data_IF_316107774071
#
_entry.id   IF_316107774071
#
_cell.length_a   1.000
_cell.length_b   1.000
_cell.length_c   1.000
_cell.angle_alpha   90.00
_cell.angle_beta   90.00
_cell.angle_gamma   90.00
#
_symmetry.space_group_name_H-M   'P 1'
#
loop_
_entity.id
_entity.type
_entity.pdbx_description
1 polymer ?
#
# COMPACT_ATOMS: atom_id res chain seq x y z
N UNK A 1 7.95 -28.30 -6.54
CA UNK A 1 8.37 -27.41 -4.85
C UNK A 1 6.86 -26.59 -4.34
N UNK A 2 6.79 -26.74 -2.64
CA UNK A 2 5.67 -26.41 -3.11
C UNK A 2 6.11 -24.39 -2.55
N UNK A 3 5.83 -23.59 -3.10
CA UNK A 3 6.05 -21.66 -3.09
C UNK A 3 5.71 -21.87 -1.77
N UNK A 4 6.70 -21.23 -0.31
CA UNK A 4 6.38 -20.92 0.20
C UNK A 4 6.18 -19.46 0.67
N UNK A 5 5.26 -18.86 1.72
CA UNK A 5 4.24 -17.70 1.75
C UNK A 5 4.73 -17.29 2.94
N UNK A 6 5.21 -15.90 3.47
CA UNK A 6 4.99 -15.39 4.30
C UNK A 6 4.16 -14.39 4.03
N UNK A 7 3.24 -14.16 5.38
CA UNK A 7 2.09 -12.95 5.52
C UNK A 7 2.54 -11.92 6.68
N UNK A 8 3.01 -10.66 6.08
CA UNK A 8 3.07 -9.55 6.73
C UNK A 8 2.04 -8.93 7.24
N UNK A 9 1.26 -9.32 8.25
CA UNK A 9 0.07 -8.35 8.61
C UNK A 9 -1.28 -9.41 8.68
N UNK A 10 -0.98 -10.54 8.79
CA UNK A 10 -2.50 -11.50 8.41
C UNK A 10 -3.48 -11.39 8.91
N UNK A 11 -3.60 -10.33 9.94
CA UNK A 11 -5.03 -10.08 10.71
C UNK A 11 -5.56 -8.75 10.12
N UNK A 12 -4.90 -7.77 9.19
CA UNK A 12 -5.28 -6.94 8.02
C UNK A 12 -6.15 -7.03 7.21
N UNK A 13 -6.81 -6.12 6.52
CA UNK A 13 -7.40 -6.43 5.04
C UNK A 13 -7.29 -7.39 3.81
N UNK A 14 -6.01 -6.98 3.95
CA UNK A 14 -4.84 -7.28 2.66
C UNK A 14 -4.10 -8.85 3.25
N UNK A 15 -4.39 -9.11 4.23
CA UNK A 15 -3.58 -10.36 4.97
C UNK A 15 -4.93 -11.23 5.04
N UNK A 16 -5.99 -11.19 5.49
CA UNK A 16 -7.57 -11.44 5.60
C UNK A 16 -7.67 -12.39 3.83
N UNK A 17 -7.74 -10.56 3.12
CA UNK A 17 -8.03 -11.59 1.41
C UNK A 17 -6.80 -12.28 0.87
N UNK A 18 -5.72 -11.99 1.42
CA UNK A 18 -4.63 -12.94 0.73
C UNK A 18 -4.97 -14.43 1.44
N UNK A 19 -5.41 -15.03 2.74
CA UNK A 19 -5.90 -16.28 3.00
C UNK A 19 -7.10 -16.21 2.43
N UNK A 20 -7.71 -15.85 1.66
CA UNK A 20 -9.39 -15.75 0.81
C UNK A 20 -8.52 -16.41 -0.30
N UNK A 21 -7.46 -15.89 -0.58
CA UNK A 21 -7.07 -16.03 -1.80
C UNK A 21 -6.51 -17.88 -1.91
N UNK A 22 -5.90 -18.38 -0.72
CA UNK A 22 -4.96 -19.34 -0.76
C UNK A 22 -6.47 -20.40 -0.59
N UNK A 23 -7.04 -20.09 0.38
CA UNK A 23 -8.75 -21.11 0.51
C UNK A 23 -9.12 -21.25 -0.72
N UNK A 24 -8.89 -20.73 -1.78
CA UNK A 24 -9.77 -21.14 -3.26
C UNK A 24 -8.66 -21.88 -3.77
N UNK A 25 -7.32 -22.03 -3.51
CA UNK A 25 -6.36 -22.58 -4.06
C UNK A 25 -5.46 -23.56 -3.42
N UNK A 26 -6.15 -24.50 -3.31
CA UNK A 26 -5.53 -25.37 -1.71
C UNK A 26 -4.59 -25.84 -2.32
N UNK A 27 -3.20 -26.41 -1.51
CA UNK A 27 -2.02 -27.05 -1.55
C UNK A 27 -1.49 -26.16 -2.84
N UNK A 28 -1.15 -25.10 -3.38
CA UNK A 28 -0.65 -24.42 -4.75
C UNK A 28 0.73 -23.71 -3.48
N UNK A 29 0.58 -23.13 -2.45
CA UNK A 29 1.48 -22.24 -1.51
C UNK A 29 1.23 -22.84 -0.16
N UNK A 30 2.49 -22.68 0.53
CA UNK A 30 2.29 -23.65 1.89
C UNK A 30 2.73 -22.38 2.82
N UNK A 31 2.15 -22.11 4.21
CA UNK A 31 1.81 -20.65 4.54
C UNK A 31 3.33 -21.24 5.90
N UNK A 32 4.05 -20.36 5.20
CA UNK A 32 5.64 -20.55 5.93
C UNK A 32 5.40 -20.14 7.71
N UNK A 33 4.89 -18.41 7.53
CA UNK A 33 4.52 -17.47 8.78
C UNK A 33 3.51 -16.61 8.50
N UNK A 34 2.60 -16.42 9.65
CA UNK A 34 1.59 -15.40 10.18
C UNK A 34 2.35 -14.19 10.81
N UNK A 35 1.97 -13.35 10.43
CA UNK A 35 2.33 -11.90 11.84
C UNK A 35 0.90 -11.48 11.99
N UNK A 36 1.49 -10.64 13.38
CA UNK A 36 0.15 -9.52 13.52
C UNK A 36 0.66 -8.81 14.92
N UNK A 37 -0.14 -7.70 15.03
CA UNK A 37 0.49 -7.04 16.14
C UNK A 37 -0.15 -7.55 17.33
N UNK A 38 -1.61 -7.53 17.58
CA UNK A 38 -2.05 -7.46 18.70
C UNK A 38 -3.02 -8.78 18.92
N UNK A 39 -3.72 -9.04 17.31
CA UNK A 39 -4.93 -9.65 17.31
C UNK A 39 -4.70 -11.64 17.67
N UNK A 40 -4.80 -11.55 18.95
CA UNK A 40 -4.55 -13.38 19.20
C UNK A 40 -5.46 -14.30 18.49
N UNK A 41 -6.87 -13.78 18.55
CA UNK A 41 -8.47 -14.32 18.06
C UNK A 41 -7.84 -14.62 16.44
N UNK A 42 -7.24 -13.96 15.97
CA UNK A 42 -7.60 -13.76 14.22
C UNK A 42 -6.51 -14.41 14.44
N UNK A 43 -5.02 -14.39 15.03
CA UNK A 43 -4.35 -15.00 14.52
C UNK A 43 -4.14 -16.62 15.08
N UNK A 44 -4.98 -17.18 15.88
CA UNK A 44 -5.25 -18.50 16.44
C UNK A 44 -5.85 -19.08 15.33
N UNK A 45 -7.26 -18.55 14.80
CA UNK A 45 -7.91 -19.37 14.10
C UNK A 45 -6.91 -18.86 12.90
N UNK A 46 -6.55 -18.74 12.23
CA UNK A 46 -5.79 -18.88 11.02
C UNK A 46 -4.36 -19.48 11.12
N UNK A 47 -3.91 -19.62 12.40
CA UNK A 47 -3.09 -20.79 12.71
C UNK A 47 -3.43 -21.70 12.47
N UNK A 48 -4.18 -22.18 13.07
CA UNK A 48 -4.96 -23.70 13.01
C UNK A 48 -5.70 -24.30 12.12
N UNK A 49 -6.05 -23.21 11.14
CA UNK A 49 -6.28 -23.75 9.58
C UNK A 49 -4.69 -23.73 8.61
N UNK A 50 -4.20 -22.77 8.60
CA UNK A 50 -3.13 -22.66 7.76
C UNK A 50 -1.68 -23.77 8.06
N UNK A 51 -1.92 -23.50 9.83
CA UNK A 51 -1.07 -24.42 10.20
C UNK A 51 0.72 -24.32 9.81
N UNK A 52 0.99 -22.84 10.13
CA UNK A 52 2.17 -22.07 9.42
C UNK A 52 3.30 -22.80 10.65
N UNK A 53 4.35 -22.62 9.85
CA UNK A 53 6.17 -23.20 10.43
C UNK A 53 5.86 -22.38 11.92
N UNK A 54 5.54 -20.89 11.55
CA UNK A 54 5.76 -19.57 12.44
C UNK A 54 4.65 -18.63 12.83
N UNK A 55 4.58 -18.51 14.21
CA UNK A 55 3.48 -17.16 14.14
C UNK A 55 4.61 -15.92 14.58
N UNK A 56 4.04 -14.82 14.66
CA UNK A 56 4.58 -13.58 15.12
C UNK A 56 3.66 -13.05 15.59
N UNK A 57 4.13 -12.16 17.07
CA UNK A 57 2.97 -11.16 17.17
C UNK A 57 4.11 -9.94 17.79
N UNK A 58 3.88 -9.60 17.27
CA UNK A 58 4.60 -7.79 18.00
C UNK A 58 4.96 -7.65 19.17
N UNK A 59 3.67 -7.60 19.58
CA UNK A 59 3.57 -7.23 21.56
C UNK A 59 3.06 -8.68 22.12
N UNK A 60 4.57 -8.41 23.34
CA UNK A 60 5.11 -10.02 23.97
C UNK A 60 3.91 -10.67 24.85
N UNK A 61 2.93 -9.86 25.33
CA UNK A 61 1.74 -10.74 26.23
C UNK A 61 1.01 -11.23 24.79
N UNK A 62 0.30 -10.59 23.73
CA UNK A 62 -0.47 -11.51 22.58
C UNK A 62 0.46 -12.76 22.48
N UNK A 63 1.81 -12.41 22.00
CA UNK A 63 2.74 -13.75 22.04
C UNK A 63 2.55 -15.12 22.74
N UNK A 64 2.39 -14.83 23.92
CA UNK A 64 2.65 -15.44 25.11
C UNK A 64 1.11 -15.76 25.17
N UNK A 65 -0.23 -15.32 24.80
CA UNK A 65 -1.51 -15.73 25.12
C UNK A 65 -1.32 -16.59 23.60
N UNK A 66 -1.41 -16.34 22.56
CA UNK A 66 -1.30 -17.35 21.33
C UNK A 66 0.00 -18.67 21.57
N UNK A 67 0.63 -18.42 22.15
CA UNK A 67 1.65 -19.49 22.72
C UNK A 67 0.83 -20.80 23.02
N UNK A 68 0.08 -20.29 24.43
CA UNK A 68 -0.30 -20.70 25.09
C UNK A 68 -1.54 -21.69 24.25
N UNK A 69 -2.56 -20.57 23.69
CA UNK A 69 -3.59 -21.14 23.13
C UNK A 69 -3.31 -22.30 22.35
N UNK A 70 -2.20 -22.06 21.53
CA UNK A 70 -1.60 -22.74 20.34
C UNK A 70 -1.53 -24.27 20.77
N UNK A 71 -0.64 -24.22 21.94
CA UNK A 71 -0.52 -25.37 22.91
C UNK A 71 -1.64 -26.01 23.40
N UNK A 72 -2.67 -25.88 23.47
CA UNK A 72 -3.77 -26.70 23.78
C UNK A 72 -4.42 -26.74 22.76
N UNK A 73 -4.53 -26.38 21.45
CA UNK A 73 -5.08 -27.02 20.52
C UNK A 73 -4.23 -28.35 20.48
N UNK A 74 -2.96 -28.17 20.48
CA UNK A 74 -2.21 -29.43 20.13
C UNK A 74 -1.43 -29.15 18.41
N UNK A 75 -1.02 -27.20 18.22
CA UNK A 75 -0.47 -26.76 17.01
C UNK A 75 0.95 -27.25 17.69
N UNK A 76 1.89 -27.27 16.63
CA UNK A 76 2.91 -27.02 16.51
C UNK A 76 3.91 -26.07 15.98
N UNK A 77 2.98 -25.21 15.72
CA UNK A 77 3.28 -23.66 14.99
C UNK A 77 4.01 -23.07 16.30
N UNK A 78 5.37 -22.36 16.02
CA UNK A 78 6.38 -21.87 16.79
C UNK A 78 5.87 -20.36 16.80
N UNK A 79 5.60 -19.97 17.94
CA UNK A 79 5.12 -18.53 18.03
C UNK A 79 6.86 -17.28 18.90
N UNK A 80 6.73 -16.91 17.88
CA UNK A 80 8.18 -15.54 17.94
C UNK A 80 7.13 -14.19 18.15
N UNK A 81 7.80 -13.26 18.91
CA UNK A 81 7.30 -11.68 19.17
C UNK A 81 8.72 -10.83 19.18
N UNK A 82 7.96 -9.54 18.87
CA UNK A 82 8.63 -8.09 18.85
C UNK A 82 9.27 -8.17 17.36
N UNK A 83 9.86 -6.89 16.62
CA UNK A 83 9.68 -6.49 15.65
C UNK A 83 11.21 -7.18 14.65
N UNK A 84 12.31 -7.38 15.69
CA UNK A 84 13.14 -8.44 15.08
C UNK A 84 12.84 -9.79 14.42
N UNK A 85 11.54 -10.43 15.37
CA UNK A 85 11.13 -11.58 14.59
C UNK A 85 10.22 -11.34 13.49
N UNK A 86 10.14 -10.26 13.01
CA UNK A 86 9.27 -10.17 11.69
C UNK A 86 10.28 -10.16 10.60
N UNK A 87 11.22 -9.71 10.85
CA UNK A 87 12.58 -9.28 9.84
C UNK A 87 12.85 -10.98 10.01
N UNK A 88 13.30 -11.60 10.79
CA UNK A 88 13.17 -12.74 10.86
C UNK A 88 12.66 -13.73 9.89
N UNK A 89 11.87 -14.17 10.02
CA UNK A 89 10.84 -14.95 9.17
C UNK A 89 10.38 -14.18 7.84
N UNK A 90 10.51 -12.77 7.50
CA UNK A 90 10.50 -12.47 6.30
C UNK A 90 12.22 -13.12 5.26
N UNK A 91 13.11 -12.97 5.85
CA UNK A 91 14.62 -12.97 5.21
C UNK A 91 14.42 -14.49 5.39
N UNK A 92 13.94 -15.06 5.93
CA UNK A 92 14.18 -16.63 6.39
C UNK A 92 14.65 -18.09 5.45
N UNK A 93 15.57 -18.53 5.12
CA UNK A 93 15.95 -19.18 4.32
C UNK A 93 15.27 -19.84 3.11
N UNK A 94 13.80 -20.50 4.49
CA UNK A 94 12.82 -21.29 3.26
C UNK A 94 11.39 -19.99 2.71
N UNK A 95 11.95 -19.20 2.67
CA UNK A 95 10.84 -18.17 2.76
C UNK A 95 11.04 -18.24 0.95
N UNK A 96 9.78 -17.83 0.08
CA UNK A 96 9.85 -17.69 -1.19
C UNK A 96 9.36 -16.43 -1.43
N UNK A 97 7.78 -16.30 -0.92
CA UNK A 97 7.52 -15.12 -0.92
C UNK A 97 6.95 -14.12 0.28
N UNK A 98 7.23 -12.71 0.38
CA UNK A 98 6.92 -12.41 1.54
C UNK A 98 5.44 -10.98 0.84
N UNK A 99 4.22 -11.48 1.66
CA UNK A 99 3.33 -10.58 1.09
C UNK A 99 3.70 -9.53 2.05
N UNK A 100 4.17 -7.87 1.97
CA UNK A 100 4.24 -7.28 2.57
C UNK A 100 3.23 -6.40 2.82
N UNK A 101 2.60 -6.56 4.03
CA UNK A 101 0.93 -6.04 4.51
C UNK A 101 0.49 -5.26 5.43
N UNK A 102 2.54 -4.82 5.87
CA UNK A 102 2.12 -4.02 7.58
C UNK A 102 1.85 -2.67 6.76
N UNK A 103 0.78 -1.72 7.30
CA UNK A 103 0.86 -0.81 7.24
C UNK A 103 1.54 0.44 7.85
N UNK A 104 1.94 1.19 7.11
CA UNK A 104 2.96 2.58 7.56
C UNK A 104 4.23 2.07 7.19
N UNK A 105 4.96 3.00 8.67
CA UNK A 105 6.36 3.20 8.64
C UNK A 105 7.18 1.43 9.18
N UNK A 106 6.11 0.90 10.04
CA UNK A 106 6.62 -0.41 10.68
C UNK A 106 6.77 -1.19 9.11
N UNK A 107 6.06 -1.01 8.30
CA UNK A 107 6.36 -2.39 7.43
C UNK A 107 7.58 -1.94 6.65
N UNK A 108 7.95 -0.72 6.82
CA UNK A 108 9.73 -1.11 5.89
C UNK A 108 10.74 -2.30 6.29
N UNK A 109 11.15 -2.13 7.51
CA UNK A 109 12.07 -2.64 8.17
C UNK A 109 12.03 -4.39 7.95
N UNK A 110 11.01 -5.22 8.37
CA UNK A 110 10.83 -6.53 7.98
C UNK A 110 10.79 -6.77 5.98
N UNK A 111 10.09 -5.53 5.42
CA UNK A 111 10.19 -5.76 3.62
C UNK A 111 11.26 -5.54 3.04
N UNK A 112 12.79 -4.90 3.78
CA UNK A 112 13.72 -4.34 3.60
C UNK A 112 14.55 -5.81 3.83
N UNK A 113 14.46 -6.18 5.16
CA UNK A 113 14.60 -7.40 5.12
C UNK A 113 14.49 -8.58 3.99
N UNK A 114 13.52 -8.79 3.77
CA UNK A 114 12.69 -9.68 2.57
C UNK A 114 13.39 -9.11 1.09
N UNK A 115 13.66 -8.30 1.27
CA UNK A 115 14.69 -7.63 -0.41
C UNK A 115 15.92 -7.79 0.00
N UNK A 116 16.41 -7.57 1.27
CA UNK A 116 17.97 -7.92 1.04
C UNK A 116 18.06 -9.41 1.00
N UNK A 117 17.61 -10.46 1.42
CA UNK A 117 17.10 -11.85 1.41
C UNK A 117 16.72 -12.18 -0.15
N UNK A 118 16.86 -11.20 -1.18
CA UNK A 118 16.94 -11.72 -2.83
C UNK A 118 15.22 -12.52 -2.59
N UNK A 119 14.25 -11.99 -1.94
CA UNK A 119 12.60 -12.81 -1.71
C UNK A 119 12.06 -12.18 -2.93
N UNK A 120 10.75 -12.59 -3.08
CA UNK A 120 9.73 -12.21 -4.21
C UNK A 120 8.91 -11.44 -2.76
N UNK A 121 8.98 -10.33 -3.27
CA UNK A 121 7.72 -9.13 -2.56
C UNK A 121 6.81 -8.89 -3.29
N UNK A 122 5.47 -8.93 -2.45
CA UNK A 122 4.28 -8.71 -3.11
C UNK A 122 3.84 -7.66 -1.82
N UNK A 123 3.95 -6.50 -2.79
CA UNK A 123 4.19 -4.91 -2.32
C UNK A 123 2.74 -4.74 -2.23
N UNK A 124 2.22 -4.37 -0.91
CA UNK A 124 0.75 -4.09 -0.51
C UNK A 124 0.96 -2.88 0.26
N UNK A 125 2.31 -2.63 1.23
CA UNK A 125 2.61 -1.19 1.91
C UNK A 125 3.07 -0.27 0.65
N UNK A 126 2.18 0.62 0.10
CA UNK A 126 3.24 1.60 -0.21
C UNK A 126 3.91 2.60 0.51
N UNK A 127 3.86 3.25 1.91
CA UNK A 127 4.37 3.70 2.75
C UNK A 127 6.04 3.36 2.52
N UNK A 128 6.08 2.36 2.27
CA UNK A 128 7.79 1.37 2.05
C UNK A 128 8.06 2.28 0.66
N UNK A 129 7.75 2.50 -0.21
CA UNK A 129 8.32 3.10 -1.31
C UNK A 129 7.59 4.45 -1.20
N UNK A 130 6.82 5.12 -0.76
CA UNK A 130 6.82 6.53 -0.47
C UNK A 130 8.39 7.62 0.49
N UNK A 131 8.22 6.39 1.48
CA UNK A 131 9.23 6.58 2.43
C UNK A 131 10.88 6.69 2.12
N UNK A 132 10.78 5.61 1.64
CA UNK A 132 12.24 4.99 1.01
C UNK A 132 12.87 4.28 -0.38
N UNK A 133 12.06 4.92 -1.47
CA UNK A 133 11.96 4.72 -3.05
C UNK A 133 13.42 4.42 -2.97
N UNK A 134 13.75 5.31 -3.39
CA UNK A 134 15.69 5.41 -3.84
C UNK A 134 16.35 4.30 -3.34
N UNK A 135 16.59 4.01 -1.76
CA UNK A 135 17.10 2.91 -0.86
C UNK A 135 16.35 1.59 -1.26
N UNK A 136 15.15 1.56 -1.40
CA UNK A 136 14.60 -0.04 -1.48
C UNK A 136 14.59 -0.03 -2.62
N UNK A 137 14.15 0.26 -3.75
CA UNK A 137 14.33 0.11 -5.40
C UNK A 137 15.89 -0.11 -5.60
N UNK A 138 17.18 0.67 -4.84
CA UNK A 138 18.57 0.02 -5.07
C UNK A 138 18.71 -1.27 -4.32
N UNK A 139 18.01 -1.62 -3.38
CA UNK A 139 17.95 -3.07 -3.11
C UNK A 139 17.65 -4.03 -3.43
N UNK A 140 16.67 -4.03 -4.08
CA UNK A 140 16.13 -4.70 -5.18
C UNK A 140 17.31 -5.65 -6.26
N UNK A 141 17.48 -3.63 -6.80
CA UNK A 141 18.28 -4.21 -8.16
C UNK A 141 19.79 -4.92 -7.40
N UNK A 142 20.43 -4.77 -6.40
CA UNK A 142 21.60 -4.77 -5.87
C UNK A 142 21.46 -6.62 -4.90
N UNK A 143 20.27 -7.04 -4.47
CA UNK A 143 19.88 -8.42 -4.20
C UNK A 143 19.13 -9.21 -5.23
N UNK A 144 18.70 -8.97 -6.27
CA UNK A 144 18.18 -9.25 -7.40
C UNK A 144 16.46 -9.82 -6.32
N UNK A 145 16.07 -8.85 -5.67
CA UNK A 145 14.47 -9.35 -5.31
C UNK A 145 13.23 -9.21 -6.50
N UNK A 146 12.78 -10.23 -6.28
CA UNK A 146 11.56 -9.72 -7.51
C UNK A 146 9.98 -8.71 -6.70
N UNK A 147 9.77 -7.89 -7.47
CA UNK A 147 8.42 -6.64 -6.73
C UNK A 147 7.53 -7.10 -7.64
N UNK A 148 6.52 -7.07 -7.15
CA UNK A 148 4.82 -7.07 -7.72
C UNK A 148 3.82 -6.09 -6.75
N UNK A 149 3.47 -5.31 -7.33
CA UNK A 149 2.74 -4.77 -7.00
C UNK A 149 1.05 -5.51 -6.64
N UNK A 150 0.57 -5.18 -5.16
CA UNK A 150 -0.54 -5.34 -5.12
C UNK A 150 -1.94 -4.53 -5.00
N UNK A 151 -1.19 -3.09 -4.98
CA UNK A 151 -2.12 -1.83 -4.42
C UNK A 151 -2.68 -2.01 -6.30
N UNK A 152 -4.44 -1.97 -5.94
CA UNK A 152 -5.32 -2.68 -7.18
C UNK A 152 -4.61 -1.55 -8.74
N UNK A 153 -4.28 -0.20 -8.33
CA UNK A 153 -4.18 0.42 -9.07
C UNK A 153 -2.65 0.26 -9.87
N UNK A 154 -1.41 0.04 -9.42
CA UNK A 154 0.05 -0.10 -9.37
C UNK A 154 -0.07 -1.99 -10.12
N UNK A 155 -0.76 -2.57 -9.56
CA UNK A 155 -1.15 -3.97 -10.15
C UNK A 155 -1.77 -4.40 -11.83
N UNK A 156 -2.99 -2.74 -11.93
CA UNK A 156 -3.44 -2.83 -13.03
C UNK A 156 -2.48 -1.98 -14.17
N UNK A 157 -1.90 -1.30 -13.36
CA UNK A 157 -0.73 -0.73 -14.45
C UNK A 157 0.27 -1.50 -14.92
N UNK A 158 0.43 -2.45 -14.05
CA UNK A 158 1.70 -3.73 -14.09
C UNK A 158 1.38 -4.90 -15.21
N UNK A 159 -0.42 -5.31 -15.15
CA UNK A 159 -0.71 -5.96 -16.14
C UNK A 159 -1.00 -5.44 -17.61
N UNK A 160 -1.04 -4.08 -18.06
CA UNK A 160 -1.16 -3.42 -19.26
C UNK A 160 0.15 -3.06 -19.76
N UNK A 161 1.17 -3.55 -18.88
CA UNK A 161 2.72 -3.20 -19.13
C UNK A 161 3.13 -4.48 -20.41
N UNK A 162 4.25 -4.57 -20.97
CA UNK A 162 4.90 -5.23 -21.83
C UNK A 162 5.66 -6.03 -21.01
N UNK A 163 6.09 -7.40 -21.02
CA UNK A 163 6.45 -8.49 -20.30
C UNK A 163 7.82 -8.07 -20.12
N UNK A 164 8.31 -7.56 -20.90
CA UNK A 164 9.86 -6.87 -20.82
C UNK A 164 9.97 -5.79 -19.61
N UNK A 165 8.78 -5.31 -19.67
CA UNK A 165 9.14 -3.95 -18.39
C UNK A 165 8.71 -4.45 -17.29
N UNK A 166 7.55 -5.75 -17.35
CA UNK A 166 6.69 -6.25 -16.08
C UNK A 166 7.94 -7.65 -15.48
N UNK A 167 9.03 -7.62 -15.96
CA UNK A 167 10.27 -8.56 -15.87
C UNK A 167 11.15 -7.99 -15.13
N UNK A 168 11.02 -6.23 -15.03
CA UNK A 168 11.85 -5.47 -14.30
C UNK A 168 11.58 -3.57 -13.67
N UNK A 169 10.74 -3.88 -12.79
CA UNK A 169 9.76 -2.83 -12.83
C UNK A 169 10.38 -2.00 -12.05
N UNK A 170 10.42 -0.71 -11.92
CA UNK A 170 11.58 0.25 -11.85
C UNK A 170 12.52 0.70 -12.04
N UNK A 171 12.34 -0.32 -13.41
CA UNK A 171 14.21 -0.15 -14.16
C UNK A 171 14.37 -0.22 -15.66
N UNK A 172 12.84 -0.01 -15.94
CA UNK A 172 12.80 0.20 -17.58
C UNK A 172 12.62 1.54 -17.92
N UNK A 173 13.04 2.55 -19.32
CA UNK A 173 12.79 3.09 -19.90
C UNK A 173 11.21 3.41 -20.45
N UNK A 174 10.53 3.40 -19.69
CA UNK A 174 9.03 3.34 -20.37
C UNK A 174 8.61 4.04 -21.79
N UNK A 175 9.74 5.21 -22.36
CA UNK A 175 9.63 5.46 -23.43
C UNK A 175 9.98 5.00 -24.77
N UNK A 176 11.27 4.38 -24.62
CA UNK A 176 12.16 3.19 -24.80
C UNK A 176 11.06 2.32 -25.14
N UNK A 177 10.20 1.54 -24.26
CA UNK A 177 9.09 0.36 -24.10
C UNK A 177 7.99 0.39 -25.06
N UNK A 178 7.97 2.14 -25.70
CA UNK A 178 6.82 2.38 -26.52
C UNK A 178 5.22 2.68 -25.45
N UNK A 179 5.72 3.24 -24.26
CA UNK A 179 4.52 3.64 -23.27
C UNK A 179 4.70 5.56 -23.14
N UNK A 180 3.70 6.19 -23.18
CA UNK A 180 3.72 7.29 -23.53
C UNK A 180 3.30 8.11 -21.86
N UNK A 181 2.25 7.21 -21.05
CA UNK A 181 1.94 7.73 -20.00
C UNK A 181 1.34 6.43 -19.43
N UNK A 182 1.28 6.77 -18.12
CA UNK A 182 0.33 6.08 -17.44
C UNK A 182 -0.50 7.15 -16.96
N UNK A 183 -2.02 6.38 -16.76
CA UNK A 183 -2.94 7.04 -16.64
C UNK A 183 -3.68 6.40 -15.23
N UNK A 184 -3.28 7.16 -14.01
CA UNK A 184 -3.49 6.17 -11.95
C UNK A 184 -4.77 7.05 -12.21
N UNK A 185 -6.12 5.78 -12.17
CA UNK A 185 -7.05 6.29 -11.99
C UNK A 185 -7.56 6.35 -10.14
N UNK A 186 -8.52 6.72 -10.11
CA UNK A 186 -9.03 6.76 -8.42
C UNK A 186 -10.33 7.51 -8.79
N UNK A 187 -11.01 6.69 -7.24
CA UNK A 187 -12.40 7.33 -7.37
C UNK A 187 -12.95 9.06 -7.13
N UNK A 188 -12.05 9.42 -6.91
CA UNK A 188 -12.45 11.02 -6.55
C UNK A 188 -13.08 11.22 -4.91
N UNK A 189 -13.02 9.87 -4.41
CA UNK A 189 -13.54 9.74 -2.77
C UNK A 189 -15.08 10.36 -2.69
N UNK A 190 -15.80 10.51 -1.28
CA UNK A 190 -16.78 11.13 -0.91
C UNK A 190 -17.29 12.41 -1.49
N UNK A 191 -16.44 13.18 -1.64
CA UNK A 191 -16.51 14.40 -1.55
C UNK A 191 -16.33 15.56 -3.27
N UNK A 192 -16.28 14.48 -4.02
CA UNK A 192 -16.08 15.17 -5.23
C UNK A 192 -17.02 15.94 -5.99
N UNK A 193 -18.00 15.52 -5.58
CA UNK A 193 -19.27 16.89 -6.15
C UNK A 193 -19.58 17.51 -5.30
N UNK A 194 -18.94 17.86 -3.77
CA UNK A 194 -19.04 18.82 -2.52
C UNK A 194 -18.34 20.19 -3.19
N UNK A 195 -19.29 21.21 -2.68
CA UNK A 195 -19.11 22.32 -3.18
C UNK A 195 -17.71 22.48 -1.94
N UNK A 196 -16.91 22.96 -2.52
CA UNK A 196 -15.31 23.20 -1.97
C UNK A 196 -15.43 23.98 -0.49
N UNK A 197 -16.41 25.16 -0.44
CA UNK A 197 -16.59 25.76 0.61
C UNK A 197 -17.41 24.92 1.83
N UNK A 198 -17.85 23.80 1.60
CA UNK A 198 -18.35 22.88 2.56
C UNK A 198 -17.47 21.73 3.08
N UNK A 199 -16.30 21.60 2.64
CA UNK A 199 -15.46 20.78 3.02
C UNK A 199 -15.25 21.19 4.29
N UNK A 200 -14.66 22.46 4.73
CA UNK A 200 -14.35 22.69 6.10
C UNK A 200 -15.28 22.21 7.66
N UNK A 201 -16.68 22.03 7.16
CA UNK A 201 -17.27 21.02 7.70
C UNK A 201 -17.85 19.75 7.70
N UNK A 202 -17.18 18.94 6.68
CA UNK A 202 -16.71 17.38 6.87
C UNK A 202 -16.61 16.67 8.43
N UNK A 203 -17.34 15.90 8.72
CA UNK A 203 -17.37 14.89 9.85
C UNK A 203 -16.25 13.59 9.85
N UNK A 204 -15.67 13.03 10.56
CA UNK A 204 -14.68 11.94 10.33
C UNK A 204 -15.81 10.89 10.04
N UNK A 205 -16.87 10.55 9.94
CA UNK A 205 -18.01 9.57 9.90
C UNK A 205 -18.39 9.56 8.52
N UNK A 206 -18.63 10.95 7.64
CA UNK A 206 -18.50 11.34 6.43
C UNK A 206 -17.36 11.34 5.56
N UNK A 207 -15.85 11.20 6.13
CA UNK A 207 -14.98 11.19 5.45
C UNK A 207 -14.88 9.15 5.21
N UNK A 208 -14.99 8.88 6.48
CA UNK A 208 -14.88 6.47 6.12
C UNK A 208 -15.90 6.31 5.00
N UNK A 209 -16.76 7.08 4.79
CA UNK A 209 -18.11 6.40 3.98
C UNK A 209 -17.53 6.67 2.71
N UNK A 210 -17.09 5.26 2.19
CA UNK A 210 -16.56 5.33 0.76
C UNK A 210 -17.52 5.03 -0.14
N UNK A 211 -17.63 5.82 -1.43
CA UNK A 211 -18.94 5.43 -2.02
C UNK A 211 -19.09 3.68 -2.46
N UNK A 212 -17.92 3.20 -2.90
CA UNK A 212 -16.92 1.89 -3.60
C UNK A 212 -16.87 0.95 -3.02
N UNK A 213 -15.66 0.93 -2.16
CA UNK A 213 -14.79 0.68 -1.84
C UNK A 213 -15.13 0.17 -0.07
N UNK A 214 -15.13 -0.72 0.19
CA UNK A 214 -15.17 -1.06 2.00
C UNK A 214 -13.89 -1.53 2.51
N UNK A 215 -13.59 -0.34 2.75
CA UNK A 215 -11.95 0.19 4.09
C UNK A 215 -11.67 0.18 4.92
N UNK A 216 -10.85 0.08 5.66
CA UNK A 216 -9.87 0.74 7.26
C UNK A 216 -10.79 2.12 7.12
N UNK A 217 -11.15 3.15 8.47
CA UNK A 217 -10.64 4.58 8.56
C UNK A 217 -10.00 5.01 8.09
N UNK A 218 -8.58 5.28 8.24
CA UNK A 218 -7.64 5.86 7.52
C UNK A 218 -7.27 5.86 6.12
N UNK A 219 -7.50 4.75 5.59
CA UNK A 219 -7.40 4.43 4.12
C UNK A 219 -8.52 5.63 3.53
N UNK A 220 -9.70 5.58 4.18
CA UNK A 220 -10.99 6.29 3.87
C UNK A 220 -10.88 7.86 3.70
N UNK A 221 -10.16 8.41 4.77
CA UNK A 221 -9.70 9.42 4.88
C UNK A 221 -8.72 9.93 3.28
N UNK A 222 -7.51 9.05 3.58
CA UNK A 222 -6.65 9.21 2.87
C UNK A 222 -7.60 9.25 1.24
N UNK A 223 -8.60 8.44 1.48
CA UNK A 223 -9.30 8.56 -0.27
C UNK A 223 -9.80 10.04 -0.24
N UNK A 224 -10.80 10.38 0.71
CA UNK A 224 -11.61 11.58 0.58
C UNK A 224 -10.42 12.77 0.26
N UNK A 225 -9.34 12.76 0.86
CA UNK A 225 -8.39 13.60 0.71
C UNK A 225 -7.65 13.83 -0.78
N UNK A 226 -7.63 12.94 -1.15
CA UNK A 226 -7.08 12.28 -2.37
C UNK A 226 -5.48 12.04 -2.41
N UNK A 227 -4.86 12.11 -0.86
CA UNK A 227 -3.44 12.41 -0.12
C UNK A 227 -3.35 10.40 -0.92
N UNK A 228 -4.09 9.45 -0.73
CA UNK A 228 -4.30 7.91 -1.24
C UNK A 228 -3.29 8.01 -2.39
N UNK A 229 -4.02 8.64 -3.30
CA UNK A 229 -3.37 9.37 -5.07
C UNK A 229 -2.40 9.49 -5.38
N UNK A 230 -2.26 10.53 -4.12
CA UNK A 230 -0.87 11.32 -4.34
C UNK A 230 0.55 9.92 -4.03
N UNK A 231 0.04 9.37 -2.96
CA UNK A 231 1.16 8.40 -2.57
C UNK A 231 1.04 7.24 -3.17
N UNK A 232 0.21 7.17 -3.94
CA UNK A 232 0.65 5.95 -5.45
C UNK A 232 1.09 6.87 -6.56
N UNK A 233 0.93 7.38 -6.77
CA UNK A 233 1.48 8.56 -7.75
C UNK A 233 3.21 8.46 -7.49
N UNK A 234 3.54 8.83 -6.03
CA UNK A 234 4.69 8.32 -5.77
C UNK A 234 5.12 7.24 -5.81
N UNK A 235 4.43 6.18 -5.24
CA UNK A 235 4.59 4.60 -5.50
C UNK A 235 5.06 4.58 -6.94
N UNK A 236 4.05 4.33 -8.27
CA UNK A 236 4.21 4.60 -9.68
C UNK A 236 5.33 5.40 -10.13
N UNK A 237 5.85 6.33 -9.48
CA UNK A 237 7.35 7.39 -9.65
C UNK A 237 8.59 6.07 -9.32
N UNK A 238 8.59 5.66 -8.51
CA UNK A 238 9.59 4.21 -8.16
C UNK A 238 9.22 3.12 -8.75
N UNK A 239 8.22 2.40 -8.55
CA UNK A 239 7.81 0.95 -9.53
C UNK A 239 8.23 0.87 -11.03
N UNK A 240 7.93 1.90 -11.60
CA UNK A 240 7.92 1.51 -12.99
C UNK A 240 8.65 2.80 -13.86
N UNK A 241 9.87 3.50 -12.72
CA UNK A 241 10.87 4.44 -13.04
C UNK A 241 9.86 5.41 -14.27
N UNK A 242 9.18 6.14 -13.81
CA UNK A 242 7.93 6.86 -14.36
C UNK A 242 9.10 8.57 -14.55
N UNK A 243 8.92 9.34 -15.27
CA UNK A 243 9.30 10.45 -15.18
C UNK A 243 8.01 11.19 -14.81
N UNK A 244 7.83 12.41 -14.19
CA UNK A 244 6.78 13.03 -13.88
C UNK A 244 5.94 13.30 -14.76
N UNK A 245 6.07 13.68 -16.20
CA UNK A 245 5.34 14.16 -17.02
C UNK A 245 4.92 12.45 -17.38
N UNK A 246 5.12 11.46 -16.95
CA UNK A 246 4.90 10.25 -17.76
C UNK A 246 3.11 9.93 -16.56
N UNK A 247 2.82 10.26 -15.47
CA UNK A 247 1.75 9.84 -14.33
C UNK A 247 1.04 10.87 -14.66
N UNK A 248 0.03 10.65 -15.27
CA UNK A 248 -1.43 11.21 -15.08
C UNK A 248 -2.51 10.94 -14.34
N UNK A 249 -2.93 11.53 -13.14
CA UNK A 249 -3.94 10.98 -12.22
C UNK A 249 -5.32 11.29 -13.15
N UNK A 250 -6.25 10.22 -13.23
CA UNK A 250 -7.54 10.10 -13.04
C UNK A 250 -9.03 10.31 -12.36
N UNK A 251 -9.21 10.77 -12.49
CA UNK A 251 -11.12 10.55 -11.26
C UNK A 251 -11.83 9.93 -12.88
N UNK A 252 -11.94 8.64 -12.39
CA UNK A 252 -13.01 7.64 -12.22
C UNK A 252 -14.18 7.28 -11.53
N UNK A 253 -15.17 7.71 -11.23
CA UNK A 253 -16.04 7.73 -10.35
C UNK A 253 -16.59 6.28 -10.11
N UNK A 254 -16.71 4.64 -11.09
CA UNK A 254 -17.41 4.31 -10.63
C UNK A 254 -16.08 3.02 -10.31
N UNK A 255 -14.77 3.54 -10.27
CA UNK A 255 -13.74 2.45 -9.69
C UNK A 255 -14.29 1.41 -10.65
N UNK A 256 -14.35 1.03 -11.77
CA UNK A 256 -14.02 -0.43 -12.63
C UNK A 256 -12.86 -1.05 -12.96
N UNK A 257 -12.09 1.15 -13.88
CA UNK A 257 -11.11 0.87 -14.36
C UNK A 257 -10.31 1.07 -13.49
N UNK A 258 -9.03 0.37 -12.93
CA UNK A 258 -8.72 0.86 -11.38
C UNK A 258 -6.88 1.26 -12.12
N UNK A 259 -6.81 0.93 -13.42
CA UNK A 259 -5.61 1.90 -13.72
C UNK A 259 -5.45 1.43 -15.81
N UNK A 260 -4.59 2.24 -16.33
CA UNK A 260 -4.70 2.71 -17.89
C UNK A 260 -3.36 2.74 -17.80
N UNK A 261 -2.56 2.36 -19.47
CA UNK A 261 -1.22 2.59 -19.88
C UNK A 261 -1.63 2.98 -21.31
N UNK A 262 -1.06 4.44 -21.25
CA UNK A 262 -1.16 4.95 -23.23
C UNK A 262 0.28 4.40 -23.91
N UNK A 263 0.21 3.85 -24.60
CA UNK A 263 1.21 3.99 -25.95
C UNK A 263 1.26 4.64 -26.76
N UNK A 264 2.73 5.03 -27.25
CA UNK A 264 2.94 6.06 -28.34
C UNK A 264 2.59 5.68 -29.76
N UNK A 265 1.59 4.55 -29.98
CA UNK A 265 0.72 4.35 -31.15
C UNK A 265 -0.54 5.36 -30.75
N UNK A 266 -1.17 5.55 -29.70
CA UNK A 266 -2.29 6.24 -29.64
C UNK A 266 -3.35 4.91 -29.16
N UNK A 267 -2.91 4.00 -28.50
CA UNK A 267 -3.47 2.98 -27.92
C UNK A 267 -3.43 3.02 -26.69
N UNK A 268 -4.56 2.61 -25.79
CA UNK A 268 -4.64 2.62 -24.31
C UNK A 268 -5.06 1.30 -23.89
N UNK A 269 -3.81 0.88 -22.89
CA UNK A 269 -4.86 -0.59 -22.78
C UNK A 269 -5.03 -0.65 -20.88
N UNK A 270 -6.10 -0.88 -20.46
CA UNK A 270 -6.74 -0.70 -18.97
C UNK A 270 -7.51 -1.87 -18.54
N UNK A 271 -6.93 -2.25 -17.44
CA UNK A 271 -7.13 -3.36 -16.60
C UNK A 271 -8.61 -3.01 -15.45
N UNK A 272 -9.69 -3.97 -15.72
CA UNK A 272 -11.13 -3.89 -15.47
C UNK A 272 -11.44 -5.27 -14.68
N UNK A 273 -12.13 -5.00 -13.38
CA UNK A 273 -12.65 -5.68 -12.56
C UNK A 273 -13.84 -4.89 -11.54
N UNK A 274 -14.10 -5.71 -10.90
CA UNK A 274 -14.90 -5.66 -9.69
C UNK A 274 -13.84 -4.80 -8.44
N UNK A 275 -14.45 -4.01 -7.93
CA UNK A 275 -13.41 -3.42 -6.19
C UNK A 275 -12.81 -4.94 -5.42
N UNK A 276 -12.21 -5.66 -5.47
CA UNK A 276 -11.90 -6.63 -4.49
C UNK A 276 -10.44 -6.85 -4.32
N UNK A 277 -9.74 -6.39 -3.65
CA UNK A 277 -8.17 -7.03 -3.36
C UNK A 277 -7.96 -8.10 -3.97
N UNK A 278 -8.92 -9.55 -3.95
CA UNK A 278 -8.38 -10.78 -4.28
C UNK A 278 -7.69 -10.93 -5.66
N UNK A 279 -8.47 -9.86 -6.27
CA UNK A 279 -8.09 -10.31 -8.10
C UNK A 279 -6.40 -9.66 -8.36
N UNK A 280 -6.20 -8.50 -7.58
CA UNK A 280 -4.38 -8.31 -7.60
C UNK A 280 -3.23 -9.07 -6.59
N UNK A 281 -3.91 -9.52 -6.04
CA UNK A 281 -3.70 -10.49 -4.81
C UNK A 281 -3.02 -11.68 -5.59
N UNK A 282 -4.17 -12.39 -6.66
CA UNK A 282 -4.64 -13.73 -6.90
C UNK A 282 -3.14 -13.49 -8.53
N UNK A 283 -3.22 -12.39 -8.91
CA UNK A 283 -2.53 -12.08 -9.92
C UNK A 283 -1.48 -12.08 -9.68
N UNK A 284 -0.76 -11.27 -8.57
CA UNK A 284 0.84 -11.29 -7.95
C UNK A 284 1.10 -12.63 -7.72
N UNK A 285 0.42 -13.93 -6.62
CA UNK A 285 0.88 -14.94 -6.13
C UNK A 285 1.27 -15.27 -7.40
N UNK A 286 0.39 -15.78 -8.29
CA UNK A 286 0.31 -16.85 -9.55
C UNK A 286 1.29 -16.43 -10.67
N UNK A 287 1.66 -14.73 -10.91
CA UNK A 287 2.68 -14.31 -11.89
C UNK A 287 3.71 -15.34 -12.07
N UNK A 288 3.99 -15.40 -13.36
CA UNK A 288 3.25 -14.91 -14.67
C UNK A 288 1.45 -15.74 -14.78
N UNK A 289 1.36 -16.68 -14.62
CA UNK A 289 -0.12 -17.39 -14.45
C UNK A 289 -1.31 -16.50 -14.03
N UNK A 290 -2.07 -17.36 -14.11
CA UNK A 290 -3.47 -16.41 -13.38
C UNK A 290 -4.38 -17.79 -12.63
N UNK A 291 -4.65 -17.48 -11.63
CA UNK A 291 -5.43 -18.67 -10.48
C UNK A 291 -7.11 -17.72 -10.22
N UNK A 292 -7.66 -18.89 -10.08
CA UNK A 292 -9.19 -18.23 -9.64
C UNK A 292 -8.87 -17.03 -8.01
N UNK A 293 -9.57 -15.70 -8.34
CA UNK A 293 -9.26 -15.19 -6.99
C UNK A 293 -10.39 -15.25 -5.92
N UNK A 294 -11.99 -15.81 -6.45
CA UNK A 294 -13.00 -15.78 -5.79
C UNK A 294 -13.75 -14.76 -6.34
N UNK A 295 -13.69 -13.96 -6.67
CA UNK A 295 -13.91 -12.61 -7.49
C UNK A 295 -15.11 -12.64 -8.40
N UNK A 296 -16.01 -12.26 -8.33
CA UNK A 296 -17.12 -12.97 -9.64
C UNK A 296 -16.71 -11.98 -10.88
N UNK A 297 -16.77 -12.11 -11.87
CA UNK A 297 -16.72 -11.79 -13.53
C UNK A 297 -17.14 -10.59 -13.30
N UNK A 298 -16.81 -9.20 -13.89
CA UNK A 298 -17.55 -8.08 -14.36
C UNK A 298 -18.36 -7.96 -15.52
N UNK A 299 -19.89 -8.18 -14.86
CA UNK A 299 -20.88 -7.80 -15.60
C UNK A 299 -20.92 -6.19 -16.65
N UNK A 300 -20.59 -6.22 -17.98
CA UNK A 300 -20.48 -5.34 -18.78
C UNK A 300 -21.92 -4.36 -18.65
N UNK A 301 -22.97 -5.34 -18.15
CA UNK A 301 -24.20 -4.82 -19.11
C UNK A 301 -24.88 -3.86 -17.37
N UNK A 302 -24.49 -4.69 -15.91
CA UNK A 302 -24.70 -3.57 -15.31
C UNK A 302 -23.78 -2.56 -14.90
N UNK A 303 -22.69 -2.49 -15.01
CA UNK A 303 -21.80 -0.79 -15.52
C UNK A 303 -22.26 -0.20 -15.49
N UNK A 304 -22.53 -0.10 -17.08
CA UNK A 304 -23.36 1.00 -18.10
C UNK A 304 -22.72 2.16 -18.57
N UNK A 305 -22.12 2.81 -17.96
CA UNK A 305 -21.08 3.96 -18.27
C UNK A 305 -19.73 4.37 -17.63
N UNK A 306 -18.75 4.85 -18.08
CA UNK A 306 -17.74 5.01 -17.90
C UNK A 306 -17.42 6.44 -17.94
N UNK A 307 -16.92 6.96 -16.83
CA UNK A 307 -17.01 8.91 -16.53
C UNK A 307 -15.39 8.83 -16.32
N UNK A 308 -15.22 10.10 -16.71
CA UNK A 308 -13.84 10.62 -16.57
C UNK A 308 -13.75 12.08 -15.97
N UNK A 309 -13.16 12.40 -15.24
CA UNK A 309 -12.84 13.93 -14.71
C UNK A 309 -11.05 13.80 -14.10
N UNK A 310 -10.85 15.02 -14.74
CA UNK A 310 -9.88 15.81 -13.88
C UNK A 310 -9.86 16.05 -12.73
N UNK A 311 -8.79 15.93 -11.89
CA UNK A 311 -8.51 16.44 -10.85
C UNK A 311 -8.47 17.94 -10.36
N UNK A 312 -9.40 18.61 -9.49
CA UNK A 312 -9.19 19.53 -8.99
C UNK A 312 -8.37 19.69 -7.92
N UNK A 313 -7.35 20.64 -7.89
CA UNK A 313 -5.85 20.95 -7.22
C UNK A 313 -6.31 21.68 -5.60
N UNK A 314 -7.91 23.04 -6.47
CA UNK A 314 -8.06 23.79 -4.88
C UNK A 314 -8.71 22.85 -3.98
N UNK A 315 -9.41 21.98 -4.69
CA UNK A 315 -10.45 20.42 -3.78
C UNK A 315 -9.67 19.55 -3.07
N UNK A 316 -8.42 18.98 -3.95
CA UNK A 316 -7.51 18.38 -3.37
C UNK A 316 -6.34 18.60 -3.30
N UNK A 317 -5.78 19.55 -2.00
CA UNK A 317 -4.79 20.13 -1.95
C UNK A 317 -3.64 19.14 -1.35
N UNK A 318 -3.93 17.65 -1.01
CA UNK A 318 -3.16 16.91 -0.43
C UNK A 318 -2.42 16.19 -1.20
N UNK A 319 -3.10 16.20 -2.53
CA UNK A 319 -2.99 15.62 -4.03
C UNK A 319 -1.96 15.80 -4.26
N UNK A 320 -2.03 17.72 -4.75
CA UNK A 320 -0.86 18.79 -5.05
C UNK A 320 -0.03 18.38 -4.01
N UNK A 321 0.14 18.57 -3.01
CA UNK A 321 1.57 18.35 -1.93
C UNK A 321 2.22 16.98 -2.27
N UNK A 322 1.68 15.97 -2.43
CA UNK A 322 2.10 14.62 -3.23
C UNK A 322 2.74 14.61 -4.39
N UNK A 323 2.25 15.17 -4.91
CA UNK A 323 3.28 15.52 -6.73
C UNK A 323 4.36 16.38 -6.16
N UNK A 324 4.22 17.49 -5.56
CA UNK A 324 5.01 18.23 -5.27
C UNK A 324 6.25 17.87 -4.53
N UNK A 325 5.72 16.99 -3.62
CA UNK A 325 6.87 16.34 -2.63
C UNK A 325 7.52 15.55 -3.43
N UNK A 326 7.11 14.39 -4.74
CA UNK A 326 7.85 13.84 -5.35
C UNK A 326 8.74 14.12 -6.61
N UNK A 327 8.50 15.59 -6.64
CA UNK A 327 9.42 16.57 -7.38
C UNK A 327 10.39 16.75 -6.59
N UNK A 328 10.71 17.08 -5.44
CA UNK A 328 11.47 17.66 -4.32
C UNK A 328 12.19 16.71 -3.64
N UNK A 329 12.26 15.65 -3.88
CA UNK A 329 12.46 14.54 -3.31
C UNK A 329 12.17 13.43 -2.24
N UNK A 330 12.90 12.57 -1.73
CA UNK A 330 12.66 11.66 -0.50
C UNK A 330 12.38 12.36 0.82
N UNK A 331 13.06 13.24 1.39
CA UNK A 331 13.11 14.13 2.81
C UNK A 331 11.69 14.45 2.32
N UNK A 332 10.80 15.00 1.50
CA UNK A 332 9.63 15.79 1.02
C UNK A 332 8.83 14.55 1.43
N UNK A 333 8.85 13.07 0.52
CA UNK A 333 7.99 12.40 0.48
C UNK A 333 7.97 11.73 2.14
N UNK A 334 9.02 11.33 2.84
CA UNK A 334 8.58 10.92 4.08
C UNK A 334 8.37 11.49 4.94
N UNK A 335 8.44 13.26 4.97
CA UNK A 335 7.86 14.14 5.98
C UNK A 335 6.11 14.13 5.54
N UNK A 336 5.79 14.42 4.52
CA UNK A 336 4.34 14.29 3.99
C UNK A 336 3.80 12.93 4.58
N UNK A 337 4.70 12.10 4.57
CA UNK A 337 3.64 10.55 4.88
C UNK A 337 3.54 10.75 5.81
N UNK A 338 4.36 10.98 6.82
CA UNK A 338 4.56 10.99 8.65
C UNK A 338 3.35 11.87 8.64
N UNK A 339 3.15 13.16 8.07
CA UNK A 339 2.25 14.15 8.93
C UNK A 339 1.01 13.65 8.84
N UNK A 340 0.52 13.35 7.35
CA UNK A 340 -0.45 12.58 6.85
C UNK A 340 -0.92 11.55 7.97
N UNK A 341 -0.24 10.55 8.17
CA UNK A 341 -0.54 9.33 9.73
C UNK A 341 -1.31 9.76 10.94
N UNK A 342 -0.22 11.18 11.59
CA UNK A 342 -1.15 12.17 12.54
C UNK A 342 -2.07 12.49 12.38
N UNK A 343 -1.88 13.58 11.12
CA UNK A 343 -3.74 14.23 10.97
C UNK A 343 -4.29 13.78 10.55
N UNK A 344 -4.69 12.14 10.07
CA UNK A 344 -5.85 11.62 9.69
C UNK A 344 -6.08 10.82 11.12
N UNK A 345 -5.27 10.81 11.97
CA UNK A 345 -5.29 10.25 13.03
C UNK A 345 -6.05 11.13 14.01
N UNK A 346 -5.81 12.15 14.00
CA UNK A 346 -6.06 13.47 15.47
C UNK A 346 -7.54 13.99 14.82
N UNK A 347 -8.07 13.71 13.10
CA UNK A 347 -9.06 13.92 12.16
C UNK A 347 -10.77 12.87 12.75
N UNK A 348 -9.71 11.81 12.89
CA UNK A 348 -10.35 10.35 12.94
C UNK A 348 -10.75 10.82 14.47
N UNK A 349 -10.12 11.39 15.54
CA UNK A 349 -10.23 11.33 16.94
C UNK A 349 -11.62 12.70 16.99
N UNK A 350 -11.68 13.38 15.91
CA UNK A 350 -12.16 14.78 15.97
C UNK A 350 -11.32 16.22 16.88
N UNK A 351 -10.00 16.04 16.49
CA UNK A 351 -9.13 16.88 17.33
C UNK A 351 -9.00 18.15 16.52
N UNK A 352 -9.07 17.89 15.39
CA UNK A 352 -9.15 18.88 14.23
C UNK A 352 -9.48 18.91 12.74
N UNK A 353 -10.29 19.51 12.15
CA UNK A 353 -10.82 19.41 10.92
C UNK A 353 -10.25 19.05 9.40
N UNK A 354 -11.51 18.77 9.08
CA UNK A 354 -10.76 18.22 7.61
C UNK A 354 -9.92 18.63 6.92
N UNK A 355 -9.98 20.30 6.32
CA UNK A 355 -8.70 20.69 5.88
C UNK A 355 -7.73 20.92 6.42
N UNK A 356 -7.79 20.68 7.80
CA UNK A 356 -6.66 21.22 8.51
C UNK A 356 -5.38 19.80 8.43
N UNK A 357 -6.36 18.76 7.86
CA UNK A 357 -5.08 17.74 7.35
C UNK A 357 -4.14 18.06 6.25
N UNK A 358 -4.42 18.83 5.10
CA UNK A 358 -3.96 19.56 4.50
C UNK A 358 -2.91 20.79 5.06
N UNK A 359 -3.25 21.59 5.14
CA UNK A 359 -2.44 22.34 6.37
C UNK A 359 -1.24 22.10 7.39
N UNK A 360 -1.80 20.91 7.75
CA UNK A 360 -0.41 20.09 8.62
C UNK A 360 0.56 19.38 7.71
N UNK A 361 0.23 18.77 6.71
CA UNK A 361 0.90 18.27 5.72
C UNK A 361 1.79 19.27 5.03
N UNK A 362 1.03 20.40 4.30
CA UNK A 362 2.35 21.24 4.11
C UNK A 362 3.08 22.03 4.94
N UNK A 363 2.91 22.18 6.35
CA UNK A 363 3.58 22.82 6.83
C UNK A 363 4.80 21.73 7.50
N UNK A 364 4.66 20.25 7.71
CA UNK A 364 5.64 19.56 8.01
C UNK A 364 6.84 19.14 6.60
N UNK A 365 6.00 19.13 5.87
CA UNK A 365 6.60 18.69 4.37
C UNK A 365 7.68 20.26 4.18
N UNK A 366 7.13 21.58 4.09
CA UNK A 366 8.21 22.47 3.57
C UNK A 366 9.27 22.84 4.98
N UNK A 367 8.68 22.22 6.56
CA UNK A 367 10.15 22.19 7.67
C UNK A 367 11.13 21.77 7.00
N UNK A 368 10.69 20.54 6.45
CA UNK A 368 11.34 19.45 6.57
C UNK A 368 12.25 18.64 5.01
N UNK A 369 11.40 19.21 4.05
CA UNK A 369 12.18 18.72 2.60
C UNK A 369 13.50 18.92 2.04
N UNK A 370 14.23 19.79 2.90
CA UNK A 370 15.86 20.43 3.03
C UNK A 370 16.72 19.17 3.69
N UNK A 371 15.52 18.33 4.35
CA UNK A 371 16.38 17.72 5.07
C UNK A 371 17.77 16.24 4.52
N UNK A 372 19.04 16.76 5.03
CA UNK A 372 19.86 15.41 4.68
C UNK A 372 19.45 14.14 4.46
N UNK A 373 19.60 13.10 3.62
CA UNK A 373 18.69 11.91 4.00
C UNK A 373 19.94 10.88 2.80
N UNK A 374 21.03 10.35 3.48
CA UNK A 374 21.96 9.57 2.86
C UNK A 374 21.97 7.74 3.50
N UNK A 375 20.87 7.46 4.49
CA UNK A 375 20.49 5.81 4.70
C UNK A 375 19.50 6.02 5.30
N UNK A 376 18.72 4.68 5.72
CA UNK A 376 17.95 4.53 6.27
C UNK A 376 17.49 4.48 7.75
N UNK A 377 18.51 5.43 8.42
CA UNK A 377 18.28 5.62 9.68
C UNK A 377 18.04 6.97 9.47
N UNK A 378 18.19 7.93 8.70
CA UNK A 378 18.51 9.25 8.21
C UNK A 378 17.10 8.89 8.06
N UNK A 379 16.15 8.32 7.52
CA UNK A 379 15.13 8.46 6.92
C UNK A 379 13.68 7.92 8.24
N UNK A 380 14.19 7.09 9.38
CA UNK A 380 13.47 6.85 10.52
C UNK A 380 13.87 8.00 11.04
N UNK A 381 14.50 8.37 11.32
CA UNK A 381 15.13 9.91 12.35
C UNK A 381 13.60 10.86 11.78
N UNK A 382 14.06 11.16 10.19
CA UNK A 382 13.12 12.05 10.01
C UNK A 382 11.37 12.18 10.08
N UNK A 383 10.96 10.73 9.85
CA UNK A 383 9.80 10.21 10.21
C UNK A 383 9.24 10.35 11.47
N UNK A 384 10.10 9.93 12.42
CA UNK A 384 10.42 10.79 13.95
C UNK A 384 10.11 11.90 14.35
N UNK A 385 10.58 13.03 13.66
CA UNK A 385 10.76 14.45 13.84
C UNK A 385 9.76 14.95 13.07
N UNK A 386 9.08 14.18 11.63
CA UNK A 386 8.08 14.50 10.77
C UNK A 386 6.31 15.07 12.16
N UNK A 387 6.45 13.37 12.54
CA UNK A 387 5.93 13.12 13.57
C UNK A 387 5.34 13.86 14.74
N UNK A 388 6.48 14.46 15.62
CA UNK A 388 6.97 15.52 16.23
C UNK A 388 6.25 16.78 16.14
N UNK A 389 6.14 17.38 14.66
CA UNK A 389 6.03 18.24 14.21
C UNK A 389 4.56 18.47 14.09
N UNK A 390 4.17 17.24 13.08
CA UNK A 390 2.97 17.44 12.99
C UNK A 390 2.00 17.16 14.57
N UNK A 391 2.72 16.54 15.46
CA UNK A 391 1.54 16.39 16.57
C UNK A 391 1.47 18.10 18.02
N UNK A 392 2.83 18.75 17.34
CA UNK A 392 2.62 20.27 17.71
C UNK A 392 1.59 20.97 16.87
N UNK A 393 1.42 20.82 15.72
CA UNK A 393 0.63 21.73 14.67
C UNK A 393 -0.88 21.30 15.66
N UNK A 394 -0.88 20.11 15.88
CA UNK A 394 -2.35 19.31 15.70
C UNK A 394 -2.53 20.21 17.47
N UNK A 395 -2.02 20.18 17.98
CA UNK A 395 -2.12 20.84 19.33
C UNK A 395 -2.51 22.15 19.38
N UNK A 396 -1.79 22.96 18.48
CA UNK A 396 -1.96 24.56 18.22
C UNK A 396 -2.99 24.91 17.81
N UNK A 397 -3.79 23.42 17.14
CA UNK A 397 -5.02 23.91 16.23
C UNK A 397 -6.80 23.34 17.29
N UNK A 398 -6.18 22.84 18.28
CA UNK A 398 -7.24 21.97 19.17
C UNK A 398 -7.21 22.87 20.47
#
# INVERSE_FOLDING_TARGET
MHKSLVILGASGSIGQSTLKVLRHNPGSWQVLALTAARNVDAMLRDCLEFSPRFAVMVDEDAARELAARLKAHGSTTRVMSGAAALCEVAAHPDTHSVMAAIVGAAGLAPTMAAVRAGKRILLANKEALVMSGAFFMEAVREHGAELLPIDSEHNAIFQCLPTAVQRQPGFCDLAAAGISKILLTGSGGPFRYTEICELAKVTPAQAIAHPNWSMGAKISVDSATMINKGLEYIEARWLFNAAPEQIQVVIHPQSVIHSMVQYKDGSVLAQLGNPDMCTPIAHALAYPNRIPSSVEPLDFFSVGEFSFIRPDYDRYPCLALAINACQKGQAATTALNAANEEAVAAFLAGRIGFMDIARINEAVMLALESSAVGSLDDLFALDGAARARAHTLIEELG
#
